data_IF_966779746529
#
_entry.id   IF_966779746529
#
_cell.length_a   1.000
_cell.length_b   1.000
_cell.length_c   1.000
_cell.angle_alpha   90.00
_cell.angle_beta   90.00
_cell.angle_gamma   90.00
#
_symmetry.space_group_name_H-M   'P 1'
#
loop_
_entity.id
_entity.type
_entity.pdbx_description
1 polymer ?
#
# COMPACT_ATOMS: atom_id res chain seq x y z
N UNK A 1 -12.73 24.46 17.77
CA UNK A 1 -11.41 24.86 17.44
C UNK A 1 -10.89 25.84 17.98
N UNK A 2 -10.14 25.46 19.69
CA UNK A 2 -9.53 26.63 20.81
C UNK A 2 -7.74 26.02 20.85
N UNK A 3 -7.20 25.49 20.03
CA UNK A 3 -5.61 25.16 20.45
C UNK A 3 -5.23 24.89 18.90
N UNK A 4 -5.82 25.56 17.84
CA UNK A 4 -4.92 25.34 16.76
C UNK A 4 -3.52 26.48 16.54
N UNK A 5 -2.29 26.17 16.71
CA UNK A 5 -0.70 27.29 16.81
C UNK A 5 -0.99 27.71 15.03
N UNK A 6 -1.51 28.69 14.96
CA UNK A 6 -1.27 28.90 13.07
C UNK A 6 0.03 29.59 13.14
N UNK A 7 1.14 28.96 14.22
CA UNK A 7 2.53 30.22 13.41
C UNK A 7 2.80 28.76 12.52
N UNK A 8 3.25 27.76 12.31
CA UNK A 8 3.39 26.60 11.55
C UNK A 8 2.55 26.56 10.51
N UNK A 9 2.63 27.31 9.35
CA UNK A 9 2.14 26.73 7.98
C UNK A 9 1.45 25.47 7.20
N UNK A 10 0.09 25.40 6.64
CA UNK A 10 -0.19 23.95 6.62
C UNK A 10 0.49 23.10 5.57
N UNK A 11 1.33 22.40 6.17
CA UNK A 11 1.64 21.40 4.78
C UNK A 11 0.91 20.07 4.98
N UNK A 12 0.50 19.82 3.35
CA UNK A 12 -0.69 18.58 3.13
C UNK A 12 0.74 17.60 1.90
N UNK A 13 1.10 16.50 1.84
CA UNK A 13 1.26 15.60 1.12
C UNK A 13 0.05 15.08 0.85
N UNK A 14 -0.36 14.57 -0.73
CA UNK A 14 -1.30 13.53 -0.95
C UNK A 14 -0.38 12.45 -1.51
N UNK A 15 -0.53 11.71 -1.66
CA UNK A 15 0.63 10.08 -2.12
C UNK A 15 -0.87 9.36 -3.49
N UNK A 16 -0.59 9.46 -4.30
CA UNK A 16 -1.53 9.45 -5.34
C UNK A 16 -2.94 9.57 -5.69
N UNK A 17 -2.66 11.16 -5.47
CA UNK A 17 -3.84 12.36 -5.93
C UNK A 17 -4.65 11.88 -7.47
N UNK A 18 -4.99 10.63 -8.16
CA UNK A 18 -5.39 10.25 -8.87
C UNK A 18 -5.82 11.52 -10.05
N UNK A 19 -6.81 12.23 -10.32
CA UNK A 19 -7.46 12.96 -11.40
C UNK A 19 -7.23 14.67 -10.66
N UNK A 20 -7.15 14.44 -8.79
CA UNK A 20 -6.08 15.77 -8.25
C UNK A 20 -7.65 16.41 -8.27
N UNK A 21 -9.26 15.64 -8.01
CA UNK A 21 -10.22 16.39 -7.78
C UNK A 21 -10.07 15.97 -5.93
N UNK A 22 -9.59 15.71 -5.21
CA UNK A 22 -9.35 15.59 -3.99
C UNK A 22 -8.68 16.69 -3.24
N UNK A 23 -7.48 16.89 -3.98
CA UNK A 23 -6.48 17.70 -4.07
C UNK A 23 -7.64 19.13 -3.86
N UNK A 24 -8.53 19.67 -5.15
CA UNK A 24 -9.34 20.46 -5.21
C UNK A 24 -10.18 20.46 -3.96
N UNK A 25 -11.18 20.21 -3.73
CA UNK A 25 -11.82 19.83 -2.64
C UNK A 25 -11.46 20.16 -1.47
N UNK A 26 -10.30 19.60 -1.26
CA UNK A 26 -9.61 20.14 0.11
C UNK A 26 -9.21 21.43 0.17
N UNK A 27 -8.69 21.62 -1.15
CA UNK A 27 -8.27 23.42 -0.70
C UNK A 27 -9.29 24.03 -0.88
N UNK A 28 -10.47 24.00 -1.84
CA UNK A 28 -11.64 25.03 -1.93
C UNK A 28 -12.19 24.99 -0.31
N UNK A 29 -12.03 23.53 0.08
CA UNK A 29 -12.96 23.61 1.55
C UNK A 29 -12.40 24.80 2.68
N UNK A 30 -10.79 24.44 2.33
CA UNK A 30 -10.05 25.16 3.16
C UNK A 30 -10.04 26.99 2.99
N UNK A 31 -9.91 27.05 1.75
CA UNK A 31 -10.12 28.71 0.84
C UNK A 31 -12.01 28.98 2.14
N UNK A 32 -12.62 28.45 1.65
CA UNK A 32 -14.20 28.68 2.55
C UNK A 32 -14.48 28.76 3.65
N UNK A 33 -13.37 27.56 4.87
CA UNK A 33 -13.80 27.46 5.86
C UNK A 33 -13.08 27.80 7.47
N UNK A 34 -11.36 28.05 6.32
CA UNK A 34 -10.36 28.19 7.41
C UNK A 34 -10.17 29.71 7.70
N UNK A 35 -9.38 30.33 8.53
CA UNK A 35 -8.98 31.67 8.71
C UNK A 35 -8.04 31.95 7.49
N UNK A 36 -8.12 32.84 6.43
CA UNK A 36 -7.46 33.17 5.26
C UNK A 36 -5.97 33.15 5.05
N UNK A 37 -4.92 33.33 6.88
CA UNK A 37 -3.63 32.84 6.95
C UNK A 37 -3.05 31.63 6.94
N UNK A 38 -4.45 30.56 6.95
CA UNK A 38 -4.20 29.70 6.91
C UNK A 38 -3.74 29.56 5.12
N UNK A 39 -5.22 29.00 4.83
CA UNK A 39 -4.92 29.28 3.36
C UNK A 39 -4.04 30.11 2.75
N UNK A 40 -3.89 31.03 2.94
CA UNK A 40 -2.63 31.34 2.06
C UNK A 40 -1.22 31.22 2.48
N UNK A 41 -0.92 30.57 3.45
CA UNK A 41 0.39 30.00 3.48
C UNK A 41 0.57 28.63 3.26
N UNK A 42 -0.57 27.54 2.75
CA UNK A 42 -0.44 26.52 3.11
C UNK A 42 0.64 25.82 1.96
N UNK A 43 0.60 24.87 1.78
CA UNK A 43 1.32 23.86 0.69
C UNK A 43 1.08 22.93 0.42
N UNK A 44 0.27 22.21 -0.63
CA UNK A 44 -0.37 21.58 -1.03
C UNK A 44 0.73 20.59 -2.24
N UNK A 45 1.26 19.02 -1.72
CA UNK A 45 2.00 18.83 -2.57
C UNK A 45 1.44 16.98 -3.05
N UNK A 46 1.08 16.85 -4.48
CA UNK A 46 0.51 15.91 -4.57
C UNK A 46 2.02 15.07 -4.96
N UNK A 47 1.72 13.64 -4.40
CA UNK A 47 3.46 13.13 -5.16
C UNK A 47 2.53 11.73 -6.08
N UNK A 48 3.10 11.46 -7.01
CA UNK A 48 2.34 11.16 -7.83
C UNK A 48 3.05 10.52 -8.89
N UNK A 49 3.52 9.02 -9.43
CA UNK A 49 4.28 8.14 -10.02
C UNK A 49 3.81 8.16 -11.48
N UNK A 50 2.73 8.55 -12.33
CA UNK A 50 2.39 8.73 -13.24
C UNK A 50 2.43 10.08 -14.20
N UNK A 51 2.98 10.31 -15.06
CA UNK A 51 3.74 11.90 -15.51
C UNK A 51 1.97 12.22 -16.13
N UNK A 52 1.29 11.46 -16.80
CA UNK A 52 -0.04 11.76 -17.65
C UNK A 52 -1.01 12.15 -16.13
N UNK A 53 -0.88 11.41 -14.74
CA UNK A 53 -1.83 12.14 -14.17
C UNK A 53 -1.11 13.21 -13.21
N UNK A 54 -0.17 13.44 -13.09
CA UNK A 54 0.74 14.79 -12.65
C UNK A 54 -0.14 16.27 -13.66
N UNK A 55 -0.06 15.65 -14.95
CA UNK A 55 -0.97 16.83 -15.73
C UNK A 55 -2.09 17.04 -15.47
N UNK A 56 -2.89 16.03 -15.45
CA UNK A 56 -4.29 16.47 -14.97
C UNK A 56 -4.21 17.18 -13.60
N UNK A 57 -3.99 16.51 -13.09
CA UNK A 57 -3.87 17.00 -11.78
C UNK A 57 -3.44 19.18 -11.80
N UNK A 58 -2.87 18.81 -12.19
CA UNK A 58 -2.09 20.46 -12.20
C UNK A 58 -3.32 20.76 -13.34
N UNK A 59 -4.25 20.68 -14.42
CA UNK A 59 -5.04 21.30 -14.73
C UNK A 59 -6.23 21.12 -13.80
N UNK A 60 -6.69 20.11 -13.15
CA UNK A 60 -7.83 20.07 -12.52
C UNK A 60 -7.93 20.76 -11.40
N UNK A 61 -6.52 21.03 -10.40
CA UNK A 61 -6.39 22.09 -10.16
C UNK A 61 -6.53 23.52 -10.39
N UNK A 62 -5.48 23.94 -11.21
CA UNK A 62 -5.49 24.77 -11.96
C UNK A 62 -6.62 26.00 -12.21
N UNK A 63 -7.54 24.96 -12.77
CA UNK A 63 -8.81 25.64 -12.85
C UNK A 63 -9.40 26.69 -11.40
N UNK A 64 -8.60 26.70 -10.29
CA UNK A 64 -8.97 27.88 -9.58
C UNK A 64 -7.82 28.59 -9.23
N UNK A 65 -7.67 29.86 -10.06
CA UNK A 65 -6.13 30.31 -9.72
C UNK A 65 -5.85 30.82 -8.70
N UNK A 66 -6.38 30.64 -7.43
CA UNK A 66 -5.70 31.00 -6.45
C UNK A 66 -4.92 29.91 -5.54
N UNK A 67 -5.10 28.56 -6.23
CA UNK A 67 -4.93 27.26 -5.61
C UNK A 67 -3.77 27.14 -6.69
N UNK A 68 -2.97 27.67 -8.04
CA UNK A 68 -1.88 27.21 -8.63
C UNK A 68 -0.31 27.81 -7.60
N UNK A 69 -0.19 28.69 -7.16
CA UNK A 69 1.05 29.26 -6.35
C UNK A 69 1.07 28.07 -4.57
N UNK A 70 0.11 27.50 -4.26
CA UNK A 70 0.09 26.56 -3.25
C UNK A 70 0.11 25.17 -3.36
N UNK A 71 -0.43 24.67 -4.53
CA UNK A 71 -0.35 23.94 -5.12
C UNK A 71 0.69 22.93 -6.14
N UNK A 72 1.34 21.96 -6.18
CA UNK A 72 2.30 21.12 -7.05
C UNK A 72 2.36 19.98 -7.10
N UNK A 73 2.66 19.11 -8.33
CA UNK A 73 2.45 17.77 -8.65
C UNK A 73 4.08 17.41 -8.46
N UNK A 74 4.83 16.11 -7.66
CA UNK A 74 6.17 15.47 -7.61
C UNK A 74 5.94 14.19 -8.16
N UNK A 75 6.60 14.01 -9.46
CA UNK A 75 6.38 13.30 -10.03
C UNK A 75 6.93 12.25 -9.94
N UNK A 76 6.89 11.19 -8.80
CA UNK A 76 7.92 10.21 -8.38
C UNK A 76 7.10 9.25 -7.50
N UNK A 77 8.30 7.85 -7.78
CA UNK A 77 7.29 6.89 -6.44
C UNK A 77 7.85 7.62 -5.22
N UNK A 78 6.56 7.39 -4.47
CA UNK A 78 6.71 7.44 -3.04
C UNK A 78 7.50 6.67 -2.08
N UNK A 79 7.43 5.76 -2.61
CA UNK A 79 8.11 4.65 -1.71
C UNK A 79 9.38 3.89 -2.15
N UNK A 80 10.13 4.98 -3.14
CA UNK A 80 11.47 5.41 -3.38
C UNK A 80 12.01 6.32 -2.72
N UNK A 81 12.85 6.56 -1.44
CA UNK A 81 13.57 7.66 -0.71
C UNK A 81 14.30 7.95 -1.50
N UNK A 82 15.14 7.53 -2.72
CA UNK A 82 16.16 8.46 -3.38
C UNK A 82 15.18 9.47 -4.73
N UNK A 83 13.68 9.39 -4.77
CA UNK A 83 12.95 10.29 -5.43
C UNK A 83 13.13 11.57 -4.30
N UNK A 84 13.12 11.59 -2.99
CA UNK A 84 12.84 12.51 -2.00
C UNK A 84 13.99 12.81 -1.48
N UNK A 85 13.86 14.86 -1.46
CA UNK A 85 15.15 15.49 -0.93
C UNK A 85 15.50 15.03 0.45
N UNK A 86 15.81 16.54 0.68
CA UNK A 86 15.93 16.84 2.59
C UNK A 86 14.62 15.90 3.45
N UNK A 87 15.04 16.01 4.59
CA UNK A 87 14.11 15.39 5.86
C UNK A 87 12.99 16.20 5.61
N UNK A 88 11.97 16.37 5.53
CA UNK A 88 10.94 17.73 6.08
C UNK A 88 11.21 17.69 7.92
N UNK A 89 11.48 18.79 8.41
CA UNK A 89 11.38 19.02 9.96
C UNK A 89 10.57 19.71 10.25
N UNK A 90 9.53 20.10 9.47
CA UNK A 90 8.20 20.90 10.09
C UNK A 90 7.35 19.87 9.98
N UNK A 91 6.23 19.82 10.83
CA UNK A 91 4.93 18.82 11.57
C UNK A 91 4.02 19.05 9.58
N UNK A 92 3.13 18.37 9.13
CA UNK A 92 2.86 17.90 7.84
C UNK A 92 1.74 17.04 8.23
N UNK A 93 0.62 16.70 7.11
CA UNK A 93 -0.20 15.96 7.23
C UNK A 93 0.04 14.94 5.88
N UNK A 94 -0.06 13.52 6.00
CA UNK A 94 -0.05 12.92 4.43
C UNK A 94 -1.32 12.53 4.52
N UNK A 95 -1.23 12.36 3.25
CA UNK A 95 -3.33 11.52 2.94
C UNK A 95 -2.68 10.86 2.12
N UNK A 96 -3.53 9.74 2.15
CA UNK A 96 -3.52 8.16 1.22
C UNK A 96 -4.77 8.28 1.07
N UNK A 97 -5.55 7.84 -0.28
CA UNK A 97 -6.65 7.16 -0.14
C UNK A 97 -6.82 6.23 -1.99
N UNK A 98 -7.06 5.07 -0.97
CA UNK A 98 -7.12 4.05 -1.86
C UNK A 98 -5.70 3.74 -2.30
N UNK A 99 -4.49 3.99 -1.53
CA UNK A 99 -3.49 3.98 -2.22
C UNK A 99 -2.54 2.10 -1.83
N UNK A 100 -3.33 2.09 -0.43
CA UNK A 100 -2.75 0.76 0.74
C UNK A 100 -2.88 -0.68 -0.26
N UNK A 101 -4.12 -0.83 -0.65
CA UNK A 101 -4.97 -1.83 -1.31
C UNK A 101 -4.10 -2.17 -2.99
N UNK A 102 -3.73 -1.28 -3.47
CA UNK A 102 -2.68 -1.29 -4.32
C UNK A 102 -1.38 -1.43 -4.74
N UNK A 103 -0.30 -1.06 -3.12
CA UNK A 103 0.29 -1.49 -3.19
C UNK A 103 1.29 -3.26 -3.80
N UNK A 104 2.05 -3.56 -3.94
CA UNK A 104 2.74 -5.24 -4.37
C UNK A 104 2.59 -5.78 -2.58
N UNK A 105 1.97 -6.62 -2.82
CA UNK A 105 2.54 -7.97 -1.63
C UNK A 105 2.84 -9.09 -2.00
N UNK A 106 3.82 -9.83 -1.18
CA UNK A 106 4.99 -10.54 -1.10
C UNK A 106 3.93 -12.08 -0.71
N UNK A 107 3.70 -13.32 -1.10
CA UNK A 107 3.17 -14.56 -0.63
C UNK A 107 4.24 -15.11 -0.13
N UNK A 108 3.94 -15.85 0.91
CA UNK A 108 4.57 -16.15 1.96
C UNK A 108 3.81 -17.68 2.11
N UNK A 109 4.78 -18.77 1.88
CA UNK A 109 4.13 -20.34 2.04
C UNK A 109 4.59 -21.49 3.40
N UNK A 110 4.35 -22.27 3.82
CA UNK A 110 4.93 -22.90 4.92
C UNK A 110 3.83 -24.46 4.65
N UNK A 111 4.33 -25.38 4.31
CA UNK A 111 4.16 -26.80 4.07
C UNK A 111 2.80 -27.17 5.45
N UNK A 112 3.31 -26.91 6.62
CA UNK A 112 2.78 -27.32 7.91
C UNK A 112 2.99 -26.40 9.17
N UNK A 113 2.49 -26.64 9.83
CA UNK A 113 2.00 -25.42 11.12
C UNK A 113 3.78 -25.51 11.53
N UNK A 114 4.44 -26.81 11.77
CA UNK A 114 5.97 -26.70 12.22
C UNK A 114 6.53 -26.22 11.23
N UNK A 115 6.63 -25.79 10.14
CA UNK A 115 7.03 -25.79 8.94
C UNK A 115 7.98 -24.59 8.72
N UNK A 116 8.77 -24.01 8.26
CA UNK A 116 9.26 -22.77 8.55
C UNK A 116 8.97 -22.30 7.20
N UNK A 117 8.68 -20.93 7.49
CA UNK A 117 7.87 -19.69 6.49
C UNK A 117 8.54 -20.10 5.18
N UNK A 118 8.48 -19.90 3.43
CA UNK A 118 8.74 -19.74 2.55
C UNK A 118 8.38 -19.08 1.67
N UNK A 119 9.37 -18.10 1.00
CA UNK A 119 9.07 -16.91 -0.14
C UNK A 119 8.58 -17.59 -1.37
N UNK A 120 7.29 -17.20 -1.54
CA UNK A 120 6.49 -18.08 -3.15
C UNK A 120 6.87 -16.71 -4.36
N UNK A 121 7.78 -17.35 -5.01
CA UNK A 121 8.15 -16.91 -6.14
C UNK A 121 7.07 -17.30 -7.14
N UNK A 122 7.82 -16.71 -8.29
CA UNK A 122 6.79 -16.74 -9.38
C UNK A 122 7.61 -17.10 -10.68
N UNK A 123 8.16 -18.24 -11.63
CA UNK A 123 8.93 -18.35 -12.71
C UNK A 123 8.18 -19.03 -14.32
N UNK A 124 8.29 -17.73 -15.24
CA UNK A 124 8.21 -18.12 -16.42
C UNK A 124 8.43 -19.25 -17.07
N UNK A 125 8.01 -20.69 -17.00
CA UNK A 125 8.68 -21.61 -17.89
C UNK A 125 9.42 -21.58 -19.35
N UNK A 126 9.96 -22.74 -19.51
CA UNK A 126 10.87 -21.98 -20.65
C UNK A 126 10.11 -22.78 -22.20
N UNK A 127 9.31 -23.48 -21.53
CA UNK A 127 8.54 -24.26 -22.76
C UNK A 127 6.99 -24.10 -23.37
N UNK A 128 6.49 -23.35 -22.54
CA UNK A 128 5.44 -22.42 -22.43
C UNK A 128 5.17 -21.45 -21.62
N UNK A 129 3.56 -20.27 -22.39
CA UNK A 129 3.63 -19.19 -21.43
C UNK A 129 2.98 -19.01 -20.21
N UNK A 130 3.40 -20.46 -19.86
CA UNK A 130 2.90 -21.04 -18.42
C UNK A 130 3.74 -20.44 -17.30
N UNK A 131 3.12 -20.25 -16.28
CA UNK A 131 4.10 -19.85 -14.94
C UNK A 131 3.25 -20.82 -13.81
N UNK A 132 4.70 -20.89 -12.73
CA UNK A 132 4.88 -22.05 -11.74
C UNK A 132 5.61 -20.99 -10.28
N UNK A 133 4.49 -21.59 -9.52
CA UNK A 133 5.03 -21.12 -8.24
C UNK A 133 6.70 -22.07 -7.68
N UNK A 134 7.38 -21.21 -7.33
CA UNK A 134 8.59 -21.51 -6.51
C UNK A 134 8.53 -21.39 -5.15
N UNK A 135 8.85 -22.31 -4.33
CA UNK A 135 9.03 -22.31 -3.15
C UNK A 135 10.62 -22.19 -2.20
N UNK A 136 11.11 -20.71 -1.60
CA UNK A 136 12.39 -20.54 -1.58
C UNK A 136 12.50 -20.50 -0.07
N UNK A 137 13.36 -20.48 0.64
CA UNK A 137 13.89 -20.29 2.35
C UNK A 137 13.54 -18.93 1.89
N UNK A 138 13.44 -18.44 3.35
CA UNK A 138 12.95 -16.09 3.44
C UNK A 138 14.61 -15.65 3.38
N UNK A 139 15.02 -14.88 2.48
CA UNK A 139 15.71 -14.37 2.33
C UNK A 139 15.73 -12.81 2.12
N UNK A 140 14.63 -12.08 1.70
CA UNK A 140 14.32 -10.55 1.60
C UNK A 140 14.10 -10.03 3.34
N UNK A 141 14.62 -8.76 3.37
CA UNK A 141 14.78 -8.32 4.54
C UNK A 141 13.22 -7.92 4.93
N UNK A 142 12.98 -7.31 3.91
CA UNK A 142 11.01 -6.80 3.76
C UNK A 142 10.20 -7.52 3.96
N UNK A 143 10.10 -8.98 3.77
CA UNK A 143 9.50 -10.01 3.94
C UNK A 143 9.85 -10.93 4.94
N UNK A 144 10.96 -11.31 5.49
CA UNK A 144 11.56 -11.32 6.75
C UNK A 144 10.44 -10.43 7.92
N UNK A 145 11.10 -9.18 8.04
CA UNK A 145 10.21 -8.15 8.64
C UNK A 145 8.95 -7.93 8.74
N UNK A 146 8.38 -8.10 7.80
CA UNK A 146 6.19 -8.27 7.86
C UNK A 146 6.16 -9.65 8.42
N UNK A 147 6.90 -10.71 8.39
CA UNK A 147 7.07 -11.65 8.75
C UNK A 147 7.03 -12.07 10.55
N UNK A 148 7.74 -10.89 10.91
CA UNK A 148 8.05 -11.06 12.30
C UNK A 148 7.27 -9.64 12.72
N UNK A 149 6.75 -8.74 12.26
CA UNK A 149 5.60 -7.74 12.60
C UNK A 149 4.17 -8.33 12.62
N UNK A 150 3.75 -9.06 12.18
CA UNK A 150 2.72 -10.20 11.92
C UNK A 150 2.52 -10.98 12.67
N UNK A 151 3.63 -11.22 13.06
CA UNK A 151 3.55 -11.81 14.87
C UNK A 151 3.15 -13.46 14.13
N UNK A 152 3.57 -13.98 12.67
CA UNK A 152 3.34 -15.29 12.02
C UNK A 152 3.81 -16.70 12.64
N UNK A 153 4.88 -16.16 13.49
CA UNK A 153 5.60 -17.21 14.45
C UNK A 153 5.17 -17.28 16.07
N UNK A 154 4.58 -16.29 16.45
CA UNK A 154 3.94 -16.00 17.99
C UNK A 154 2.34 -16.72 17.92
N UNK A 155 2.15 -17.29 16.57
CA UNK A 155 0.66 -18.55 16.86
C UNK A 155 1.03 -19.52 17.61
N UNK A 156 2.68 -20.03 17.97
CA UNK A 156 2.79 -21.02 18.60
C UNK A 156 3.33 -20.55 20.12
N UNK A 157 3.16 -19.42 20.74
CA UNK A 157 3.22 -19.04 21.91
C UNK A 157 2.40 -18.76 22.53
N UNK A 158 1.17 -17.99 22.30
CA UNK A 158 0.27 -17.22 23.58
C UNK A 158 -1.03 -17.72 23.95
N UNK A 159 -0.92 -19.38 23.82
CA UNK A 159 -1.94 -20.02 24.38
C UNK A 159 -1.59 -21.35 25.51
N UNK A 160 -1.91 -21.35 26.52
CA UNK A 160 -1.61 -21.89 28.02
C UNK A 160 -0.53 -23.78 27.65
N UNK A 161 0.75 -23.77 28.37
CA UNK A 161 1.70 -24.58 28.62
C UNK A 161 0.86 -25.81 28.02
N UNK A 162 -0.26 -26.60 28.57
CA UNK A 162 -0.75 -27.91 28.60
C UNK A 162 -1.49 -27.82 27.04
N UNK A 163 -2.31 -26.53 26.26
CA UNK A 163 -2.59 -26.70 25.15
C UNK A 163 -1.61 -26.65 23.70
N UNK A 164 -0.31 -26.29 24.01
CA UNK A 164 0.38 -26.43 23.20
C UNK A 164 1.40 -27.21 22.67
N UNK A 165 1.29 -28.44 23.82
CA UNK A 165 1.92 -29.71 23.26
C UNK A 165 1.07 -30.87 22.56
N UNK A 166 -0.35 -30.62 22.71
CA UNK A 166 -1.29 -31.27 22.06
C UNK A 166 -1.93 -30.71 20.42
N UNK A 167 -0.97 -29.80 20.47
CA UNK A 167 -1.64 -28.96 19.22
C UNK A 167 -0.40 -29.36 18.29
N UNK A 168 1.08 -29.16 19.05
CA UNK A 168 2.59 -29.89 18.11
C UNK A 168 2.08 -31.22 17.65
N UNK A 169 1.08 -32.13 18.29
CA UNK A 169 1.15 -33.39 17.97
C UNK A 169 0.01 -33.59 17.00
N UNK A 170 -1.08 -33.13 17.17
CA UNK A 170 -2.12 -32.51 16.11
C UNK A 170 -1.66 -32.26 15.06
N UNK A 171 -0.90 -31.35 14.67
CA UNK A 171 -0.28 -30.44 13.53
C UNK A 171 0.51 -31.38 12.95
N UNK A 172 1.57 -32.47 13.59
CA UNK A 172 2.64 -33.52 13.60
C UNK A 172 1.57 -35.06 12.38
N UNK A 173 0.17 -34.98 12.62
CA UNK A 173 -0.63 -35.78 13.10
C UNK A 173 -1.29 -35.34 11.34
N UNK A 174 -1.43 -34.12 11.25
CA UNK A 174 -2.87 -33.19 10.31
C UNK A 174 -1.71 -32.14 10.01
N UNK A 175 -0.64 -32.46 9.08
CA UNK A 175 0.15 -31.19 8.72
C UNK A 175 -1.16 -30.38 7.32
N UNK A 176 -1.14 -28.90 7.83
CA UNK A 176 -2.18 -28.31 7.24
C UNK A 176 -1.33 -26.88 6.69
N UNK A 177 -0.92 -27.33 5.10
CA UNK A 177 -0.13 -25.78 4.57
C UNK A 177 -0.86 -24.37 4.41
N UNK A 178 -0.27 -23.82 4.75
CA UNK A 178 -0.63 -21.78 5.20
C UNK A 178 -0.14 -21.22 3.79
N UNK A 179 -0.93 -20.18 3.49
CA UNK A 179 -0.49 -19.34 2.75
C UNK A 179 -0.84 -18.09 3.31
N UNK A 180 0.27 -16.90 2.85
CA UNK A 180 -0.06 -15.57 3.96
C UNK A 180 0.78 -14.99 2.55
N UNK A 181 -0.16 -13.16 2.39
CA UNK A 181 0.22 -12.46 1.45
C UNK A 181 0.35 -11.00 2.66
N UNK A 182 1.59 -10.88 2.44
CA UNK A 182 1.95 -10.09 3.12
C UNK A 182 2.49 -8.29 2.73
N UNK A 183 1.70 -7.64 3.63
CA UNK A 183 1.95 -5.92 3.15
C UNK A 183 3.12 -5.00 3.06
N UNK A 184 3.99 -5.92 2.34
CA UNK A 184 5.10 -5.13 1.98
C UNK A 184 5.68 -4.05 1.64
N UNK A 185 4.92 -3.91 0.13
CA UNK A 185 4.84 -2.49 -0.36
C UNK A 185 4.47 -1.84 0.56
N UNK A 186 3.18 -1.67 1.15
CA UNK A 186 2.60 -0.72 2.11
C UNK A 186 3.86 -0.25 3.28
N UNK A 187 4.39 -1.59 3.71
CA UNK A 187 5.45 -1.30 4.77
C UNK A 187 6.81 -1.02 4.48
N UNK A 188 7.67 -0.37 3.16
CA UNK A 188 8.14 -0.16 2.47
C UNK A 188 7.68 1.46 2.30
N UNK A 189 6.29 1.77 1.66
CA UNK A 189 5.91 2.86 1.73
C UNK A 189 5.94 3.59 3.06
N UNK A 190 5.69 3.27 4.18
CA UNK A 190 5.34 3.64 5.18
C UNK A 190 7.22 3.99 5.87
N UNK A 191 8.08 3.38 5.74
CA UNK A 191 9.14 3.49 6.28
C UNK A 191 10.08 4.29 5.27
N UNK A 192 9.66 4.97 4.44
CA UNK A 192 9.90 5.94 3.13
C UNK A 192 9.40 7.38 4.07
N UNK A 193 8.02 7.35 4.05
CA UNK A 193 6.92 8.33 4.45
C UNK A 193 8.17 8.62 5.96
N UNK A 194 8.37 8.10 6.95
CA UNK A 194 8.45 8.03 8.56
C UNK A 194 9.94 8.60 8.40
N UNK A 195 10.74 8.07 7.64
CA UNK A 195 11.54 8.63 7.31
C UNK A 195 12.13 10.02 6.78
N UNK A 196 11.20 10.58 5.67
CA UNK A 196 11.26 11.58 5.09
C UNK A 196 10.43 12.65 5.40
N UNK A 197 9.49 12.11 6.56
CA UNK A 197 8.36 13.36 7.27
C UNK A 197 8.25 12.60 8.12
N UNK A 198 9.10 13.23 8.99
CA UNK A 198 9.23 11.99 10.57
C UNK A 198 8.13 12.59 11.39
N UNK A 199 7.34 14.18 10.98
CA UNK A 199 6.07 14.85 12.14
C UNK A 199 4.95 14.75 11.12
N UNK A 200 4.86 13.79 10.33
CA UNK A 200 3.87 13.81 9.55
C UNK A 200 2.60 13.22 10.65
N UNK A 201 1.21 13.48 10.33
CA UNK A 201 -0.23 13.01 10.83
C UNK A 201 -0.60 12.42 9.28
N UNK A 202 -0.96 11.46 9.69
CA UNK A 202 -1.47 9.99 8.44
C UNK A 202 -2.72 10.41 8.91
N UNK A 203 -3.33 10.60 7.38
CA UNK A 203 -5.09 10.13 7.35
C UNK A 203 -4.80 9.14 5.63
N UNK A 204 -5.14 8.01 6.33
CA UNK A 204 -5.39 6.58 5.05
C UNK A 204 -7.10 6.16 5.63
N UNK A 205 -7.25 6.15 3.77
CA UNK A 205 -8.94 5.53 3.80
C UNK A 205 -8.40 4.25 2.40
N UNK A 206 -8.81 3.17 3.34
CA UNK A 206 -8.70 1.77 2.08
C UNK A 206 -9.56 0.84 2.56
N UNK A 207 -9.90 -0.17 1.68
CA UNK A 207 -10.34 -1.54 1.92
C UNK A 207 -10.02 -2.04 2.81
N UNK A 208 -11.13 -2.24 4.30
CA UNK A 208 -10.57 -3.34 5.23
C UNK A 208 -10.70 -4.57 5.11
N UNK A 209 -11.98 -5.33 4.07
CA UNK A 209 -12.53 -6.62 3.77
C UNK A 209 -12.87 -6.28 2.43
N UNK A 210 -12.48 -7.32 1.61
CA UNK A 210 -13.30 -7.32 0.49
C UNK A 210 -14.35 -8.91 0.35
N UNK A 211 -15.16 -9.15 0.19
CA UNK A 211 -16.19 -10.37 0.37
C UNK A 211 -15.52 -10.99 -0.99
N UNK A 212 -16.07 -12.50 -1.41
CA UNK A 212 -15.30 -13.11 -2.42
C UNK A 212 -14.04 -12.85 -2.88
N UNK A 213 -13.15 -12.86 -2.84
CA UNK A 213 -11.65 -13.31 -2.54
C UNK A 213 -11.61 -14.64 -2.96
N UNK A 214 -10.98 -15.12 -4.28
CA UNK A 214 -11.22 -16.80 -4.13
C UNK A 214 -9.25 -16.91 -4.70
N UNK A 215 -8.75 -16.14 -4.22
CA UNK A 215 -7.36 -16.52 -4.40
C UNK A 215 -7.19 -16.86 -2.81
N UNK A 216 -6.12 -18.06 -2.78
CA UNK A 216 -5.86 -18.74 -1.64
C UNK A 216 -5.18 -17.94 -0.48
N UNK A 217 -5.59 -18.13 0.84
CA UNK A 217 -4.48 -17.58 1.88
C UNK A 217 -5.16 -16.40 2.17
N UNK A 218 -4.51 -16.44 3.73
CA UNK A 218 -4.50 -15.47 4.84
C UNK A 218 -4.27 -13.98 4.08
N UNK A 219 -5.47 -13.00 4.01
CA UNK A 219 -5.01 -11.58 3.42
C UNK A 219 -4.67 -11.71 1.86
N UNK A 220 -5.39 -12.48 1.55
CA UNK A 220 -5.32 -12.67 -0.65
C UNK A 220 -5.86 -11.78 -0.76
N UNK A 221 -5.21 -10.82 -1.61
CA UNK A 221 -5.34 -10.00 -2.60
C UNK A 221 -6.56 -10.40 -3.60
N UNK A 222 -7.72 -9.42 -3.79
CA UNK A 222 -8.61 -9.71 -5.02
C UNK A 222 -7.43 -9.07 -6.38
N UNK A 223 -7.34 -10.20 -7.17
CA UNK A 223 -6.91 -9.89 -8.53
C UNK A 223 -7.80 -9.75 -9.55
N UNK A 224 -7.97 -9.03 -10.16
CA UNK A 224 -9.42 -8.80 -11.17
C UNK A 224 -8.81 -7.49 -12.14
N UNK A 225 -9.20 -7.70 -13.52
CA UNK A 225 -9.37 -7.25 -14.79
C UNK A 225 -10.29 -6.14 -15.70
N UNK A 226 -10.17 -5.27 -14.82
CA UNK A 226 -11.22 -4.36 -15.68
C UNK A 226 -11.07 -3.79 -17.57
N UNK A 227 -11.90 -4.72 -18.29
CA UNK A 227 -12.38 -4.51 -19.56
C UNK A 227 -13.25 -3.65 -20.20
N UNK A 228 -13.48 -2.54 -20.79
CA UNK A 228 -14.67 -2.02 -21.42
C UNK A 228 -15.84 -1.94 -20.64
N UNK A 229 -15.31 -1.59 -19.06
CA UNK A 229 -16.17 -0.89 -17.65
C UNK A 229 -16.60 -2.58 -17.15
N UNK A 230 -16.38 -3.45 -17.57
CA UNK A 230 -16.86 -5.32 -16.80
C UNK A 230 -15.55 -5.33 -15.55
N UNK A 231 -15.45 -5.92 -15.25
CA UNK A 231 -14.54 -6.32 -14.12
C UNK A 231 -14.31 -7.86 -14.07
N UNK A 232 -13.58 -8.21 -13.85
CA UNK A 232 -13.16 -9.81 -14.35
C UNK A 232 -12.50 -10.64 -13.12
N UNK A 233 -13.18 -11.20 -11.74
CA UNK A 233 -12.24 -11.56 -10.88
C UNK A 233 -11.26 -12.67 -11.47
N UNK A 234 -10.31 -13.17 -11.00
CA UNK A 234 -9.50 -14.36 -11.29
C UNK A 234 -9.39 -14.96 -9.84
N UNK A 235 -9.23 -16.35 -10.22
CA UNK A 235 -9.20 -17.30 -8.97
C UNK A 235 -7.75 -17.67 -9.14
N UNK A 236 -6.86 -17.07 -9.59
CA UNK A 236 -5.88 -17.63 -9.67
C UNK A 236 -4.42 -16.35 -10.05
N UNK A 237 -4.04 -15.80 -9.25
CA UNK A 237 -3.34 -14.34 -9.85
C UNK A 237 -2.62 -14.59 -11.04
N UNK A 238 -1.92 -15.72 -10.90
CA UNK A 238 -1.05 -16.24 -12.42
C UNK A 238 -1.83 -16.22 -14.23
N UNK A 239 -3.39 -16.15 -14.01
CA UNK A 239 -3.65 -16.19 -14.77
C UNK A 239 -4.04 -13.98 -15.64
N UNK A 240 -3.88 -13.13 -14.71
CA UNK A 240 -3.61 -12.30 -14.76
C UNK A 240 -2.21 -11.60 -16.03
N UNK A 241 -2.44 -11.41 -16.60
CA UNK A 241 -1.78 -10.94 -17.92
C UNK A 241 -0.43 -10.10 -17.69
N UNK A 242 -0.30 -9.44 -16.12
CA UNK A 242 -0.04 -8.16 -16.15
C UNK A 242 1.11 -8.39 -15.21
N UNK A 243 1.42 -9.74 -14.51
CA UNK A 243 2.30 -10.00 -13.36
C UNK A 243 3.70 -9.22 -12.98
N UNK A 244 3.93 -9.41 -14.45
CA UNK A 244 5.65 -9.30 -14.88
C UNK A 244 6.24 -8.24 -15.72
N UNK A 245 5.33 -6.69 -15.87
CA UNK A 245 5.46 -5.68 -16.57
C UNK A 245 6.35 -5.30 -15.88
N UNK A 246 7.74 -5.32 -15.13
CA UNK A 246 8.51 -4.41 -14.63
C UNK A 246 9.14 -3.06 -15.74
N UNK A 247 8.41 -2.84 -16.55
CA UNK A 247 8.50 -2.03 -17.72
C UNK A 247 7.51 -1.89 -18.09
N UNK A 248 6.72 -0.25 -18.76
CA UNK A 248 5.67 -0.14 -19.60
C UNK A 248 4.74 0.37 -19.17
N UNK A 249 4.82 1.86 -18.69
CA UNK A 249 3.50 2.57 -19.58
C UNK A 249 3.09 2.12 -20.80
N UNK A 250 2.14 0.81 -21.43
CA UNK A 250 1.42 2.01 -21.95
C UNK A 250 -0.29 1.51 -21.46
N UNK A 251 -1.32 2.86 -21.62
CA UNK A 251 -2.84 2.43 -21.78
C UNK A 251 -3.63 1.84 -22.54
N UNK A 252 -3.76 0.52 -22.35
CA UNK A 252 -4.77 -0.46 -23.25
C UNK A 252 -5.42 -1.55 -22.26
N UNK A 253 -6.51 -0.74 -22.14
CA UNK A 253 -7.60 -1.50 -21.42
C UNK A 253 -8.06 -3.03 -20.67
N UNK A 254 -6.66 -3.19 -20.30
CA UNK A 254 -6.65 -4.31 -19.26
C UNK A 254 -5.94 -4.00 -17.63
N UNK A 255 -6.49 -3.62 -17.04
CA UNK A 255 -5.92 -2.99 -15.48
C UNK A 255 -5.56 -4.32 -14.92
N UNK A 256 -4.81 -4.70 -14.25
CA UNK A 256 -4.76 -5.88 -13.09
C UNK A 256 -4.76 -5.16 -12.00
N UNK A 257 -6.48 -5.06 -10.70
CA UNK A 257 -6.21 -4.56 -9.84
C UNK A 257 -5.96 -5.43 -9.02
N UNK A 258 -4.95 -5.21 -7.85
CA UNK A 258 -4.62 -5.96 -6.75
C UNK A 258 -4.82 -5.29 -5.55
N UNK A 259 -5.88 -5.43 -4.81
CA UNK A 259 -6.51 -4.98 -3.69
C UNK A 259 -6.52 -5.95 -2.48
N UNK A 260 -5.61 -5.80 -1.23
CA UNK A 260 -5.52 -6.49 -0.39
C UNK A 260 -6.16 -5.57 1.03
N UNK A 261 -6.81 -6.41 1.76
CA UNK A 261 -7.51 -5.47 2.91
C UNK A 261 -6.87 -5.04 3.72
N UNK A 262 -7.01 -4.15 4.28
CA UNK A 262 -5.74 -3.01 4.98
C UNK A 262 -6.35 -3.32 6.15
N UNK A 263 -5.00 -4.02 7.18
CA UNK A 263 -5.20 -4.46 9.01
C UNK A 263 -4.25 -3.76 9.53
N UNK A 264 -3.50 -2.79 8.62
CA UNK A 264 -2.39 -2.79 9.14
C UNK A 264 -1.73 -1.15 10.15
N UNK A 265 -2.73 -0.38 10.09
CA UNK A 265 -2.31 1.10 10.94
C UNK A 265 -2.12 0.76 12.08
N UNK A 266 -2.87 -0.36 13.11
CA UNK A 266 -2.57 -0.29 14.35
C UNK A 266 -1.50 -0.70 14.98
N UNK A 267 -0.29 -1.38 14.41
CA UNK A 267 0.63 -1.81 15.02
C UNK A 267 1.94 -1.24 14.72
N UNK A 268 2.10 -0.59 13.52
CA UNK A 268 3.63 -0.36 12.96
C UNK A 268 3.50 1.42 13.43
N UNK A 269 2.38 2.11 13.77
CA UNK A 269 2.97 3.27 14.18
C UNK A 269 3.49 3.68 16.08
N UNK A 270 3.31 2.64 16.68
CA UNK A 270 3.28 2.75 17.70
C UNK A 270 4.83 1.98 18.51
N UNK A 271 5.98 1.87 17.88
CA UNK A 271 6.91 1.72 18.32
C UNK A 271 8.21 3.08 17.74
#
# INVERSE_FOLDING_TARGET
MRTANFSVPLKIYEIGGGSGTCAKGIMDYIMLNAPPKVYNSMTYTSVEISPSLAEVQKETVGEVRSHIPKFRVECRDAADRSGWGDVEQQPCWVIMLEVLDNLPHDAVYSESQISPWMEVWVEKQHDRETLSELYKPLQDSLVTRCVEIMDLDKTKTTQSSAASILKSIWSKVYPKPRRCWLPTGCLKLLDVLHEVLPKMSLIASDFSYLPDVKIPGERAPLVSTKKDGRSTDYQDYMQAKVLFSTDLFPFQSTFVIIIVPCVYLADIVHD
#
